data_IF_079842010369
#
_entry.id   IF_079842010369
#
_cell.length_a   1.000
_cell.length_b   1.000
_cell.length_c   1.000
_cell.angle_alpha   90.00
_cell.angle_beta   90.00
_cell.angle_gamma   90.00
#
_symmetry.space_group_name_H-M   'P 1'
#
loop_
_entity.id
_entity.type
_entity.pdbx_description
1 polymer ?
#
# COMPACT_ATOMS: atom_id res chain seq x y z
N UNK A 1 -21.83 -3.54 -1.08
CA UNK A 1 -23.02 -4.30 -2.30
C UNK A 1 -22.14 -5.81 -2.55
N UNK A 2 -23.15 -7.30 -2.30
CA UNK A 2 -22.74 -7.78 -2.78
C UNK A 2 -22.73 -8.25 -3.94
N UNK A 3 -21.33 -9.71 -3.99
CA UNK A 3 -20.94 -9.70 -5.82
C UNK A 3 -21.04 -11.20 -5.66
N UNK A 4 -21.05 -11.28 -7.03
CA UNK A 4 -20.50 -12.99 -7.24
C UNK A 4 -18.79 -12.73 -7.10
N UNK A 5 -18.77 -14.38 -6.20
CA UNK A 5 -16.72 -14.26 -6.10
C UNK A 5 -16.75 -15.01 -7.50
N UNK A 6 -15.88 -15.28 -7.76
CA UNK A 6 -14.78 -15.41 -8.94
C UNK A 6 -13.29 -16.25 -8.26
N UNK A 7 -13.17 -17.86 -8.95
CA UNK A 7 -11.79 -18.28 -8.88
C UNK A 7 -10.73 -17.42 -8.54
N UNK A 8 -9.86 -17.69 -7.60
CA UNK A 8 -9.81 -18.79 -7.09
C UNK A 8 -10.91 -18.61 -5.64
N UNK A 9 -11.50 -17.71 -5.14
CA UNK A 9 -12.16 -16.99 -3.90
C UNK A 9 -13.71 -18.05 -3.84
N UNK A 10 -14.11 -18.17 -5.02
CA UNK A 10 -15.41 -19.04 -5.28
C UNK A 10 -15.00 -20.34 -4.78
N UNK A 11 -13.90 -21.10 -4.83
CA UNK A 11 -13.75 -22.27 -4.30
C UNK A 11 -13.83 -22.44 -2.60
N UNK A 12 -13.40 -21.32 -1.92
CA UNK A 12 -13.36 -21.30 -0.82
C UNK A 12 -14.09 -20.27 0.05
N UNK A 13 -14.64 -19.58 -0.18
CA UNK A 13 -15.56 -18.45 0.61
C UNK A 13 -17.19 -18.55 -0.53
N UNK A 14 -18.27 -18.82 0.12
CA UNK A 14 -19.77 -18.45 -0.38
C UNK A 14 -20.34 -17.56 -1.01
N UNK A 15 -20.17 -15.87 0.16
CA UNK A 15 -20.51 -14.65 -0.10
C UNK A 15 -19.02 -13.82 0.17
N UNK A 16 -19.16 -12.79 -0.97
CA UNK A 16 -18.83 -11.81 -1.33
C UNK A 16 -19.19 -10.65 -1.17
N UNK A 17 -19.12 -9.43 -0.38
CA UNK A 17 -19.50 -8.31 -0.12
C UNK A 17 -18.48 -7.03 -0.20
N UNK A 18 -18.49 -6.24 -1.25
CA UNK A 18 -17.48 -4.93 -1.52
C UNK A 18 -18.48 -3.88 -0.52
N UNK A 19 -17.37 -3.30 0.07
CA UNK A 19 -16.90 -2.26 1.23
C UNK A 19 -16.30 -1.08 0.89
N UNK A 20 -16.09 -0.02 0.92
CA UNK A 20 -15.21 1.47 1.07
C UNK A 20 -14.89 1.35 2.17
N UNK A 21 -13.56 0.81 2.22
CA UNK A 21 -13.07 1.53 3.95
C UNK A 21 -12.92 3.24 4.31
N UNK A 22 -12.63 3.56 5.40
CA UNK A 22 -12.36 5.16 5.40
C UNK A 22 -11.30 5.64 4.64
N UNK A 23 -10.42 5.23 4.02
CA UNK A 23 -9.45 5.49 3.62
C UNK A 23 -9.87 5.87 2.19
N UNK A 24 -11.04 5.54 1.72
CA UNK A 24 -11.83 5.02 0.22
C UNK A 24 -10.93 4.45 -0.58
N UNK A 25 -10.96 3.17 0.07
CA UNK A 25 -10.00 2.34 -0.90
C UNK A 25 -11.37 0.73 -0.77
N UNK A 26 -11.19 0.20 -1.95
CA UNK A 26 -12.37 -0.94 -1.54
C UNK A 26 -12.02 -2.34 -1.33
N UNK A 27 -12.40 -2.97 -0.76
CA UNK A 27 -12.45 -3.94 -0.07
C UNK A 27 -13.14 -5.41 -0.01
N UNK A 28 -13.35 -6.60 -0.54
CA UNK A 28 -14.21 -7.69 -0.30
C UNK A 28 -13.87 -7.95 0.94
N UNK A 29 -15.50 -8.44 1.50
CA UNK A 29 -15.47 -8.97 2.77
C UNK A 29 -15.79 -10.62 2.15
N UNK A 30 -15.03 -11.48 2.70
CA UNK A 30 -15.14 -12.59 2.69
C UNK A 30 -15.90 -13.57 3.52
N UNK A 31 -17.44 -14.26 3.15
CA UNK A 31 -18.07 -14.82 4.18
C UNK A 31 -18.45 -16.36 4.22
N UNK A 32 -18.04 -17.22 4.75
CA UNK A 32 -18.89 -18.33 5.29
C UNK A 32 -19.96 -18.36 5.79
N UNK A 33 -19.67 -17.85 7.34
CA UNK A 33 -20.46 -17.89 8.84
C UNK A 33 -20.15 -16.78 9.72
N UNK A 34 -20.45 -17.05 10.74
CA UNK A 34 -20.14 -15.82 11.33
C UNK A 34 -18.55 -15.82 12.14
N UNK A 35 -17.68 -17.45 12.25
CA UNK A 35 -17.00 -17.84 12.57
C UNK A 35 -16.02 -17.58 11.49
N UNK A 36 -16.04 -18.06 10.51
CA UNK A 36 -14.88 -17.39 9.19
C UNK A 36 -15.32 -16.63 8.22
N UNK A 37 -14.56 -15.54 8.34
CA UNK A 37 -15.08 -14.38 7.52
C UNK A 37 -13.31 -13.76 7.83
N UNK A 38 -13.11 -13.39 6.47
CA UNK A 38 -11.81 -12.71 6.09
C UNK A 38 -12.12 -11.26 5.61
N UNK A 39 -11.34 -10.65 5.22
CA UNK A 39 -10.82 -9.11 4.08
C UNK A 39 -10.02 -9.06 3.21
N UNK A 40 -10.27 -8.50 2.48
CA UNK A 40 -9.15 -8.39 1.67
C UNK A 40 -9.41 -7.61 0.56
N UNK A 41 -8.31 -6.74 0.30
CA UNK A 41 -8.08 -5.58 -0.73
C UNK A 41 -8.76 -5.95 -2.12
N UNK A 42 -9.71 -4.72 -2.66
CA UNK A 42 -10.40 -5.19 -3.98
C UNK A 42 -9.26 -5.57 -5.30
N UNK A 43 -8.02 -4.44 -5.42
CA UNK A 43 -7.14 -5.11 -5.99
C UNK A 43 -6.47 -6.13 -5.94
N UNK A 44 -6.10 -6.38 -4.59
CA UNK A 44 -5.60 -8.18 -4.37
C UNK A 44 -6.60 -9.24 -4.94
N UNK A 45 -8.32 -8.76 -4.92
CA UNK A 45 -8.91 -9.83 -5.42
C UNK A 45 -8.70 -9.92 -6.97
N UNK A 46 -8.91 -8.39 -7.57
CA UNK A 46 -8.95 -8.71 -8.88
C UNK A 46 -7.74 -9.26 -9.36
N UNK A 47 -6.51 -8.83 -9.03
CA UNK A 47 -5.12 -9.54 -9.73
C UNK A 47 -5.38 -10.89 -9.70
N UNK A 48 -5.76 -11.92 -8.23
CA UNK A 48 -6.02 -13.05 -8.00
C UNK A 48 -6.99 -13.72 -8.88
N UNK A 49 -7.94 -12.91 -9.21
CA UNK A 49 -8.78 -13.92 -10.13
C UNK A 49 -7.91 -13.61 -11.62
N UNK A 50 -7.79 -12.44 -12.05
CA UNK A 50 -6.78 -12.30 -13.61
C UNK A 50 -6.01 -13.65 -13.67
N UNK A 51 -5.02 -14.00 -12.19
CA UNK A 51 -3.69 -14.98 -12.67
C UNK A 51 -4.48 -16.23 -12.52
N UNK A 52 -5.70 -16.24 -11.91
CA UNK A 52 -6.30 -17.84 -11.54
C UNK A 52 -5.58 -18.20 -10.72
N UNK A 53 -5.08 -17.56 -9.22
CA UNK A 53 -4.75 -18.17 -8.27
C UNK A 53 -4.32 -17.21 -7.23
N UNK A 54 -4.54 -17.32 -5.87
CA UNK A 54 -4.16 -16.49 -4.27
C UNK A 54 -2.75 -16.03 -4.78
N UNK A 55 -2.38 -14.55 -4.54
CA UNK A 55 -1.31 -13.96 -4.46
C UNK A 55 -0.79 -14.70 -2.89
N UNK A 56 0.51 -14.88 -3.11
CA UNK A 56 1.92 -14.86 -1.95
C UNK A 56 1.75 -14.19 -1.19
N UNK A 57 2.34 -14.44 0.23
CA UNK A 57 1.94 -13.13 1.26
C UNK A 57 3.37 -11.79 0.42
N UNK A 58 4.32 -12.47 0.28
CA UNK A 58 5.37 -11.47 -0.46
C UNK A 58 4.97 -10.88 -1.51
N UNK A 59 3.66 -11.02 -2.31
CA UNK A 59 3.19 -10.36 -3.53
C UNK A 59 2.48 -9.32 -2.85
N UNK A 60 2.00 -7.79 -3.40
CA UNK A 60 1.40 -7.03 -3.32
C UNK A 60 0.53 -6.64 -4.71
N UNK A 61 -0.61 -6.40 -4.59
CA UNK A 61 -1.11 -6.04 -5.66
C UNK A 61 -1.11 -3.90 -5.39
N UNK A 62 -0.70 -3.60 -6.10
CA UNK A 62 -0.62 -2.10 -6.84
C UNK A 62 -1.15 -1.28 -7.65
N UNK A 63 -1.33 -0.26 -7.82
CA UNK A 63 -1.59 0.73 -8.30
C UNK A 63 -0.70 1.42 -9.36
N UNK A 64 -0.23 1.76 -10.53
CA UNK A 64 0.47 1.95 -11.16
C UNK A 64 0.54 3.66 -11.41
N UNK A 65 -0.23 3.88 -11.54
CA UNK A 65 -0.65 5.14 -11.39
C UNK A 65 -1.20 6.03 -9.99
N UNK A 66 -0.75 5.45 -9.08
CA UNK A 66 -0.56 5.36 -7.21
C UNK A 66 -2.02 6.05 -7.38
N UNK A 67 -3.46 5.92 -8.64
CA UNK A 67 -4.57 6.30 -7.49
C UNK A 67 -5.17 4.86 -7.24
N UNK A 68 -5.75 4.68 -5.69
CA UNK A 68 -6.17 3.64 -5.18
C UNK A 68 -7.68 2.96 -5.43
N UNK A 69 -7.86 4.28 -6.44
CA UNK A 69 -10.09 3.86 -6.95
C UNK A 69 -9.35 3.85 -8.43
N UNK A 70 -8.70 3.52 -8.93
CA UNK A 70 -8.71 2.78 -10.35
C UNK A 70 -7.90 1.40 -10.60
N UNK A 71 -9.22 1.01 -10.21
CA UNK A 71 -8.95 -0.98 -10.21
C UNK A 71 -9.20 -1.27 -11.36
N UNK A 72 -9.13 -0.61 -12.62
CA UNK A 72 -8.77 -1.43 -13.81
C UNK A 72 -7.49 -2.46 -13.53
N UNK A 73 -8.04 -3.49 -14.30
CA UNK A 73 -6.87 -4.31 -13.77
C UNK A 73 -5.04 -4.18 -14.70
N UNK A 74 -5.57 -3.59 -15.72
CA UNK A 74 -3.99 -3.00 -16.80
C UNK A 74 -3.67 -2.18 -15.89
N UNK A 75 -4.42 -1.46 -14.77
CA UNK A 75 -3.64 -0.42 -13.54
C UNK A 75 -3.03 -1.07 -12.75
N UNK A 76 -3.12 -2.32 -12.49
CA UNK A 76 -2.64 -3.11 -11.39
C UNK A 76 -1.49 -3.61 -12.07
N UNK A 77 -0.13 -3.69 -10.83
CA UNK A 77 1.11 -4.44 -11.06
C UNK A 77 1.40 -5.49 -9.44
N UNK A 78 2.14 -5.93 -9.58
CA UNK A 78 2.58 -7.21 -8.30
C UNK A 78 3.58 -6.48 -8.26
N UNK A 79 3.94 -6.34 -6.92
CA UNK A 79 5.22 -5.69 -6.59
C UNK A 79 5.59 -6.67 -5.05
N UNK A 80 6.75 -6.88 -4.57
CA UNK A 80 7.49 -7.48 -4.15
C UNK A 80 7.17 -6.16 -2.55
N UNK A 81 6.76 -6.29 -1.43
CA UNK A 81 7.25 -5.37 -0.38
C UNK A 81 8.70 -4.75 -0.51
N UNK A 82 9.89 -5.59 -0.90
CA UNK A 82 10.66 -4.53 -1.16
C UNK A 82 10.50 -3.02 -2.64
N UNK A 83 10.12 -4.04 -3.53
CA UNK A 83 9.73 -3.06 -4.45
C UNK A 83 8.84 -1.92 -4.60
N UNK A 84 7.75 -2.15 -3.41
CA UNK A 84 6.48 -1.29 -2.96
C UNK A 84 7.14 0.19 -2.40
N UNK A 85 8.52 -0.20 -1.58
CA UNK A 85 9.06 0.05 -0.68
C UNK A 85 10.18 1.37 -1.65
N UNK A 86 10.87 0.69 -2.36
CA UNK A 86 11.36 1.56 -3.60
C UNK A 86 10.40 2.60 -4.13
N UNK A 87 9.24 2.13 -4.28
CA UNK A 87 8.33 2.99 -5.49
C UNK A 87 7.90 4.20 -4.51
N UNK A 88 7.29 4.10 -3.54
CA UNK A 88 6.99 4.94 -2.06
C UNK A 88 8.00 5.67 -1.99
N UNK A 89 10.01 5.33 -1.83
CA UNK A 89 10.80 6.17 -1.63
C UNK A 89 10.78 7.45 -2.03
N UNK A 90 10.26 8.37 -1.70
CA UNK A 90 10.08 9.79 -1.88
C UNK A 90 12.03 9.41 -1.14
N UNK A 91 12.76 10.13 -2.32
CA UNK A 91 14.28 10.21 -2.52
C UNK A 91 14.90 10.55 -0.89
N UNK A 92 15.69 10.26 0.25
CA UNK A 92 16.70 10.33 1.26
C UNK A 92 16.38 12.23 0.62
N UNK A 93 15.85 13.20 1.61
CA UNK A 93 16.40 14.63 1.95
C UNK A 93 17.28 14.70 2.95
N UNK A 94 18.23 15.26 2.60
CA UNK A 94 19.15 15.17 3.57
C UNK A 94 19.61 16.72 3.77
N UNK A 95 20.06 17.08 4.98
CA UNK A 95 20.23 18.71 5.60
C UNK A 95 21.51 19.06 5.65
N UNK A 96 22.30 20.20 5.03
CA UNK A 96 23.53 20.16 5.08
C UNK A 96 23.67 21.10 6.42
N UNK A 97 24.08 20.86 7.10
CA UNK A 97 24.74 21.42 8.70
C UNK A 97 26.20 21.85 8.63
N UNK A 98 26.73 23.07 8.91
CA UNK A 98 27.99 23.34 9.60
C UNK A 98 27.75 23.70 10.95
N UNK A 99 28.69 22.81 11.81
CA UNK A 99 28.89 22.90 13.21
C UNK A 99 29.40 24.65 13.84
N UNK A 100 28.70 25.13 14.85
CA UNK A 100 29.38 26.38 14.78
C UNK A 100 30.64 26.64 15.83
N UNK A 101 30.81 25.53 16.37
CA UNK A 101 31.95 25.48 17.05
C UNK A 101 33.72 24.54 16.49
N UNK A 102 33.47 23.75 15.31
CA UNK A 102 34.41 23.40 14.80
C UNK A 102 34.49 23.75 13.30
N UNK A 103 33.24 24.12 13.00
CA UNK A 103 33.16 24.27 11.14
C UNK A 103 33.14 23.53 10.64
N UNK A 104 32.93 22.09 11.14
CA UNK A 104 33.13 20.94 10.26
C UNK A 104 31.63 20.82 9.54
N UNK A 105 31.35 20.69 8.13
CA UNK A 105 29.96 19.98 7.88
C UNK A 105 29.68 18.75 7.23
N UNK A 106 28.65 18.43 8.11
CA UNK A 106 27.73 17.45 8.28
C UNK A 106 26.71 17.48 7.61
N UNK A 107 26.39 16.38 6.98
CA UNK A 107 24.49 15.99 6.53
C UNK A 107 24.21 15.00 7.61
N UNK A 108 22.78 15.03 7.68
CA UNK A 108 21.76 14.69 8.62
C UNK A 108 20.55 14.32 7.42
N UNK A 109 19.70 13.59 7.14
CA UNK A 109 18.63 12.95 6.92
C UNK A 109 17.65 13.89 7.71
N UNK A 110 16.54 14.66 6.98
CA UNK A 110 15.36 15.30 7.15
C UNK A 110 14.74 14.51 7.87
N UNK A 111 14.48 13.77 8.41
CA UNK A 111 13.82 13.08 9.04
C UNK A 111 14.61 12.76 10.66
N UNK A 112 15.49 12.89 10.59
CA UNK A 112 16.57 12.82 11.63
C UNK A 112 17.00 14.04 12.26
N UNK A 113 16.50 15.17 11.58
CA UNK A 113 16.12 16.75 12.44
C UNK A 113 15.00 16.93 13.34
N UNK A 114 15.63 16.53 14.35
CA UNK A 114 14.07 17.16 15.35
C UNK A 114 14.23 18.72 15.86
N UNK A 115 13.74 19.13 14.61
CA UNK A 115 13.26 20.47 14.79
C UNK A 115 12.02 20.54 15.18
N UNK A 116 11.79 20.64 16.52
CA UNK A 116 10.67 21.18 17.10
C UNK A 116 10.68 22.61 17.18
N UNK A 117 10.38 23.56 16.22
CA UNK A 117 10.16 25.02 15.84
C UNK A 117 11.64 25.44 16.85
N UNK A 118 12.60 25.93 15.79
CA UNK A 118 13.28 27.15 15.79
C UNK A 118 13.45 27.46 14.44
N UNK A 119 13.15 28.39 14.05
CA UNK A 119 13.24 29.24 12.55
C UNK A 119 14.77 29.76 13.08
N UNK A 120 15.72 29.26 12.65
CA UNK A 120 16.44 31.07 12.80
C UNK A 120 16.94 31.09 11.13
N UNK A 121 16.37 31.76 10.35
CA UNK A 121 16.46 32.76 9.28
C UNK A 121 17.43 33.78 9.09
N UNK A 122 18.64 33.03 8.50
CA UNK A 122 20.23 34.42 8.26
C UNK A 122 18.67 35.60 7.29
#
# INVERSE_FOLDING_TARGET
MKINLEYPFSNDWRLGYIVTNPENRKVVILYNNKIQRSSISYARYLMSISLKRYLNDDEHADHIDNNKTNDIIENLQILTQKENNKKSGKGRTYLSFTCPICNIKFKIEKRQSKNKKNKVLF
#
